data_IF_179889888790
#
_entry.id   IF_179889888790
#
_cell.length_a   1.000
_cell.length_b   1.000
_cell.length_c   1.000
_cell.angle_alpha   90.00
_cell.angle_beta   90.00
_cell.angle_gamma   90.00
#
_symmetry.space_group_name_H-M   'P 1'
#
loop_
_entity.id
_entity.type
_entity.pdbx_description
1 polymer ?
#
# COMPACT_ATOMS: atom_id res chain seq x y z
N UNK A 1 1.90 -6.05 -5.27
CA UNK A 1 3.56 -5.46 -4.64
C UNK A 1 4.24 -5.82 -5.75
N UNK A 2 5.27 -4.86 -6.64
CA UNK A 2 6.16 -5.13 -7.42
C UNK A 2 7.00 -6.34 -6.66
N UNK A 3 7.84 -7.46 -7.05
CA UNK A 3 8.59 -8.33 -6.91
C UNK A 3 9.84 -7.75 -6.74
N UNK A 4 10.43 -6.83 -6.70
CA UNK A 4 11.70 -6.08 -6.65
C UNK A 4 11.85 -4.64 -5.83
N UNK A 5 13.02 -4.96 -5.74
CA UNK A 5 13.81 -3.56 -4.27
C UNK A 5 13.03 -2.26 -5.15
N UNK A 6 12.46 -1.38 -4.30
CA UNK A 6 11.74 -0.35 -4.79
C UNK A 6 12.75 0.75 -5.58
N UNK A 7 13.98 0.71 -5.39
CA UNK A 7 15.40 1.32 -5.89
C UNK A 7 15.91 0.86 -7.34
N UNK A 8 15.26 -0.42 -7.25
CA UNK A 8 15.75 -1.21 -8.68
C UNK A 8 14.96 -1.23 -9.79
N UNK A 9 13.08 -0.93 -9.60
CA UNK A 9 12.41 -0.45 -10.15
C UNK A 9 12.72 0.00 -11.46
N UNK A 10 12.27 -0.07 -12.92
CA UNK A 10 12.69 0.29 -14.01
C UNK A 10 11.22 0.67 -14.91
N UNK A 11 11.55 1.20 -15.93
CA UNK A 11 10.13 1.37 -16.39
C UNK A 11 9.92 0.04 -17.13
N UNK A 12 10.73 -0.76 -17.88
CA UNK A 12 10.41 -2.15 -18.24
C UNK A 12 9.33 -2.51 -17.02
N UNK A 13 9.65 -2.74 -15.64
CA UNK A 13 9.06 -2.98 -14.64
C UNK A 13 7.29 -2.53 -15.14
N UNK A 14 7.57 -1.60 -15.33
CA UNK A 14 6.18 -0.72 -15.03
C UNK A 14 5.42 -1.05 -16.16
N UNK A 15 5.72 -1.41 -17.67
CA UNK A 15 5.12 -1.78 -18.72
C UNK A 15 4.61 -2.72 -18.48
N UNK A 16 5.85 -4.12 -17.93
CA UNK A 16 5.41 -5.48 -17.67
C UNK A 16 4.03 -5.58 -16.63
N UNK A 17 4.01 -4.42 -15.96
CA UNK A 17 2.47 -4.56 -14.94
C UNK A 17 1.47 -4.18 -15.78
N UNK A 18 1.14 -3.16 -17.06
CA UNK A 18 0.21 -3.49 -17.80
C UNK A 18 0.24 -4.56 -18.73
N UNK A 19 1.46 -5.05 -19.08
CA UNK A 19 1.81 -5.61 -20.32
C UNK A 19 1.08 -7.29 -19.88
N UNK A 20 1.36 -7.52 -18.86
CA UNK A 20 0.64 -8.92 -17.72
C UNK A 20 -0.61 -8.54 -17.11
N UNK A 21 -1.28 -7.53 -16.97
CA UNK A 21 -2.44 -7.17 -16.84
C UNK A 21 -2.08 -7.36 -15.23
N UNK A 22 -1.23 -6.99 -14.39
CA UNK A 22 -1.74 -7.30 -12.86
C UNK A 22 -2.70 -6.63 -12.17
N UNK A 23 -3.55 -7.08 -12.23
CA UNK A 23 -4.98 -6.66 -11.26
C UNK A 23 -4.43 -5.88 -9.78
N UNK A 24 -4.93 -4.53 -9.57
CA UNK A 24 -4.93 -4.13 -8.21
C UNK A 24 -5.85 -5.40 -7.07
N UNK A 25 -5.17 -5.03 -6.15
CA UNK A 25 -5.14 -5.91 -4.82
C UNK A 25 -4.95 -5.17 -3.66
N UNK A 26 -4.95 -5.88 -2.79
CA UNK A 26 -4.41 -5.88 -1.30
C UNK A 26 -2.93 -5.46 -1.41
N UNK A 27 -1.85 -5.15 -2.01
CA UNK A 27 -0.77 -5.50 -2.57
C UNK A 27 -0.11 -3.90 -3.24
N UNK A 28 -1.11 -3.70 -4.29
CA UNK A 28 -0.82 -2.75 -5.20
C UNK A 28 -2.05 -2.37 -5.61
N UNK A 29 -2.02 -0.72 -5.85
CA UNK A 29 -3.19 -0.05 -6.21
C UNK A 29 -2.22 1.02 -7.55
N UNK A 30 -3.73 1.22 -8.47
CA UNK A 30 -2.64 2.13 -9.39
C UNK A 30 -3.47 3.63 -9.34
N UNK A 31 -3.28 4.94 -9.24
CA UNK A 31 -3.60 5.93 -9.66
C UNK A 31 -3.09 6.71 -10.68
N UNK A 32 -4.27 7.28 -11.45
CA UNK A 32 -3.52 8.12 -12.43
C UNK A 32 -2.64 9.49 -11.92
N UNK A 33 -3.66 10.89 -11.05
CA UNK A 33 -3.07 11.56 -10.42
C UNK A 33 -2.38 11.64 -9.31
N UNK A 34 -1.54 12.29 -8.92
CA UNK A 34 -1.21 12.76 -8.13
C UNK A 34 -2.15 13.20 -6.82
N UNK A 35 -1.88 12.91 -5.80
CA UNK A 35 -2.59 13.76 -4.86
C UNK A 35 -2.89 15.37 -3.96
N UNK A 36 -3.72 16.19 -4.24
CA UNK A 36 -3.23 17.40 -4.29
C UNK A 36 -3.41 18.09 -2.73
N UNK A 37 -3.36 19.43 -2.94
CA UNK A 37 -3.27 20.24 -2.02
C UNK A 37 -4.27 20.22 -0.34
N UNK A 38 -5.53 19.79 -0.95
CA UNK A 38 -6.52 19.96 0.10
C UNK A 38 -6.48 18.75 1.10
N UNK A 39 -7.08 19.31 2.20
CA UNK A 39 -7.23 18.36 3.40
C UNK A 39 -7.95 16.86 2.70
N UNK A 40 -8.76 17.03 1.86
CA UNK A 40 -9.40 15.37 1.00
C UNK A 40 -8.15 14.84 0.67
N UNK A 41 -7.56 15.37 -0.10
CA UNK A 41 -6.48 14.36 -0.64
C UNK A 41 -5.35 13.87 -0.28
N UNK A 42 -5.23 14.66 0.84
CA UNK A 42 -4.22 14.27 1.97
C UNK A 42 -4.66 13.30 3.28
N UNK A 43 -6.13 13.03 3.33
CA UNK A 43 -7.22 11.89 4.27
C UNK A 43 -6.97 11.11 3.05
N UNK A 44 -7.10 10.91 1.78
CA UNK A 44 -7.37 9.88 0.97
C UNK A 44 -5.72 9.07 1.17
N UNK A 45 -4.83 9.88 0.54
CA UNK A 45 -3.61 9.97 0.68
C UNK A 45 -3.17 8.83 2.00
N UNK A 46 -3.26 9.25 3.12
CA UNK A 46 -2.87 8.67 4.79
C UNK A 46 -3.92 7.67 4.54
N UNK A 47 -5.08 7.67 4.08
CA UNK A 47 -6.03 6.44 4.16
C UNK A 47 -5.51 5.13 3.62
N UNK A 48 -5.05 5.72 2.55
CA UNK A 48 -4.18 4.35 1.01
C UNK A 48 -3.34 3.80 1.95
N UNK A 49 -2.45 4.98 2.37
CA UNK A 49 -0.71 4.36 3.03
C UNK A 49 -0.95 3.13 4.63
N UNK A 50 -2.01 3.81 5.21
CA UNK A 50 -2.14 3.22 6.43
C UNK A 50 -3.05 1.79 6.21
N UNK A 51 -3.85 1.36 4.83
CA UNK A 51 -4.12 0.35 4.82
C UNK A 51 -3.53 -0.43 4.31
N UNK A 52 -2.13 -0.21 3.54
CA UNK A 52 -1.21 -0.78 3.17
C UNK A 52 -0.28 -1.21 4.55
N UNK A 53 -0.01 -0.48 5.51
CA UNK A 53 0.11 -0.89 6.46
C UNK A 53 -0.04 -1.48 7.72
N UNK A 54 -1.36 -1.79 8.11
CA UNK A 54 -1.95 -2.31 8.28
C UNK A 54 -2.43 -3.85 8.18
N UNK A 55 -2.32 -4.29 6.61
CA UNK A 55 -2.08 -5.48 6.03
C UNK A 55 -0.62 -6.25 5.49
N UNK A 56 -0.09 -6.34 4.59
CA UNK A 56 1.07 -6.74 4.46
C UNK A 56 1.90 -5.83 4.05
N UNK A 57 1.47 -4.93 3.65
CA UNK A 57 2.80 -3.79 3.14
C UNK A 57 1.87 -3.95 1.49
N UNK A 58 2.24 -2.75 0.14
CA UNK A 58 1.96 -2.62 -0.75
C UNK A 58 2.83 -1.65 -1.50
N UNK A 59 2.17 -1.18 -2.74
CA UNK A 59 2.64 -0.10 -3.54
C UNK A 59 1.68 0.83 -4.18
N UNK A 60 1.36 1.99 -3.77
CA UNK A 60 1.03 2.88 -4.48
C UNK A 60 1.68 3.67 -5.86
N UNK A 61 0.67 3.16 -6.88
CA UNK A 61 1.88 3.78 -7.96
C UNK A 61 0.95 5.16 -8.59
N UNK A 62 1.70 6.16 -9.03
CA UNK A 62 0.62 6.94 -9.58
C UNK A 62 1.30 7.57 -10.95
N UNK A 63 0.49 7.99 -11.49
CA UNK A 63 0.73 8.25 -13.21
C UNK A 63 0.48 6.85 -13.76
N UNK A 64 -0.19 6.09 -13.57
CA UNK A 64 -0.59 5.34 -14.04
C UNK A 64 -2.27 5.23 -14.33
N UNK A 65 -3.08 4.68 -15.33
CA UNK A 65 -4.16 4.19 -15.59
C UNK A 65 -4.96 3.27 -15.05
N UNK A 66 -6.22 2.93 -14.84
CA UNK A 66 -6.61 1.64 -14.73
C UNK A 66 -8.07 1.49 -14.58
N UNK A 67 -8.49 0.50 -15.59
CA UNK A 67 -9.80 0.10 -15.68
C UNK A 67 -10.30 -1.17 -15.20
N UNK A 68 -10.97 -1.13 -14.30
CA UNK A 68 -11.96 -2.02 -13.79
C UNK A 68 -10.54 -2.82 -12.51
N UNK A 69 -9.81 -2.54 -12.34
CA UNK A 69 -8.70 -2.54 -11.30
C UNK A 69 -7.32 -3.20 -12.16
N UNK A 70 -7.40 -3.45 -13.40
CA UNK A 70 -5.87 -3.58 -15.01
C UNK A 70 -5.37 -2.34 -14.76
N UNK A 71 -4.31 -2.04 -14.73
CA UNK A 71 -3.45 -1.19 -15.31
C UNK A 71 -3.53 -1.18 -16.92
N UNK A 72 -3.31 0.07 -17.56
CA UNK A 72 -3.98 0.16 -19.07
C UNK A 72 -2.93 0.69 -19.67
N UNK A 73 -2.13 1.84 -19.13
CA UNK A 73 -1.47 2.95 -19.74
C UNK A 73 -0.32 3.77 -18.81
N UNK A 74 0.93 3.77 -18.99
CA UNK A 74 1.37 4.92 -18.39
C UNK A 74 1.57 6.33 -19.09
N UNK A 75 0.28 6.85 -18.22
CA UNK A 75 0.24 8.58 -18.04
C UNK A 75 1.27 9.44 -17.98
N UNK A 76 2.04 8.85 -16.44
CA UNK A 76 2.97 10.26 -15.74
C UNK A 76 1.98 10.51 -14.92
N UNK A 77 2.38 11.18 -13.90
CA UNK A 77 2.06 12.27 -13.07
C UNK A 77 1.29 14.16 -13.34
N UNK A 78 2.40 14.47 -14.40
CA UNK A 78 2.26 15.46 -15.26
C UNK A 78 2.59 16.34 -14.19
N UNK A 79 3.50 15.91 -13.15
CA UNK A 79 4.27 16.65 -11.98
C UNK A 79 5.53 17.27 -12.99
N UNK A 80 5.46 18.86 -12.84
CA UNK A 80 7.12 19.77 -13.21
C UNK A 80 8.12 19.17 -12.42
N UNK A 81 8.42 19.11 -11.41
CA UNK A 81 9.29 18.83 -9.79
C UNK A 81 8.95 17.54 -9.55
N UNK A 82 9.38 15.86 -9.31
CA UNK A 82 9.01 15.26 -9.01
C UNK A 82 9.72 15.03 -8.08
N UNK A 83 10.81 15.49 -7.30
CA UNK A 83 11.40 16.06 -6.17
C UNK A 83 11.12 16.79 -5.40
N UNK A 84 10.22 17.33 -5.88
CA UNK A 84 9.17 18.96 -4.97
C UNK A 84 8.28 17.52 -4.43
N UNK A 85 7.38 17.19 -5.27
CA UNK A 85 5.99 15.64 -4.98
C UNK A 85 6.53 14.90 -4.20
N UNK A 86 7.87 14.54 -4.28
CA UNK A 86 8.24 13.04 -3.56
C UNK A 86 8.58 13.81 -2.05
N UNK A 87 8.82 14.69 -2.10
CA UNK A 87 9.27 15.78 -0.77
C UNK A 87 7.96 15.91 0.51
N UNK A 88 6.74 16.52 -1.01
CA UNK A 88 5.93 17.05 -0.09
C UNK A 88 5.01 15.87 0.04
N UNK A 89 4.66 14.72 -0.64
CA UNK A 89 4.34 13.24 -0.49
C UNK A 89 5.02 12.78 1.42
N UNK A 90 6.31 12.69 1.03
CA UNK A 90 7.28 12.01 2.72
C UNK A 90 6.58 12.80 4.07
N UNK A 91 6.61 14.70 3.43
CA UNK A 91 5.81 15.50 4.45
C UNK A 91 4.71 14.81 5.27
N UNK A 92 3.85 14.80 3.82
CA UNK A 92 2.47 14.42 4.27
C UNK A 92 2.54 13.58 5.15
N UNK A 93 2.77 12.12 4.58
CA UNK A 93 2.98 10.96 5.38
C UNK A 93 3.30 10.89 6.69
N UNK A 94 4.59 11.82 6.70
CA UNK A 94 5.14 11.29 8.33
C UNK A 94 4.42 12.33 8.83
N UNK A 95 3.64 13.44 9.03
CA UNK A 95 2.57 14.18 10.00
C UNK A 95 1.59 13.24 10.13
N UNK A 96 1.23 12.95 9.33
CA UNK A 96 -0.20 12.63 9.18
C UNK A 96 -0.47 10.91 9.83
N UNK A 97 0.69 10.35 10.17
CA UNK A 97 0.55 8.80 10.78
C UNK A 97 1.42 8.58 12.05
N UNK A 98 0.75 7.98 13.13
CA UNK A 98 1.40 7.87 14.08
C UNK A 98 0.60 6.03 14.86
N UNK A 99 1.48 4.91 15.30
CA UNK A 99 2.94 5.30 14.84
C UNK A 99 3.41 5.55 13.82
N UNK A 100 4.60 6.36 13.36
CA UNK A 100 5.19 6.24 12.36
C UNK A 100 5.50 5.22 11.28
N UNK A 101 4.84 4.88 10.26
CA UNK A 101 4.66 3.72 8.92
C UNK A 101 6.16 4.25 8.30
N UNK A 102 6.84 2.91 8.21
CA UNK A 102 7.71 2.48 7.22
C UNK A 102 7.26 2.46 5.84
N UNK A 103 7.86 3.71 4.92
CA UNK A 103 7.35 3.73 3.45
C UNK A 103 9.03 4.02 3.31
N UNK A 104 8.64 3.85 1.55
CA UNK A 104 9.72 4.20 0.71
C UNK A 104 9.04 5.27 -0.49
N UNK A 105 9.65 6.22 -0.99
CA UNK A 105 8.71 6.68 -2.27
C UNK A 105 9.82 6.87 -3.56
N UNK A 106 9.92 6.71 -4.82
CA UNK A 106 10.80 6.28 -5.72
C UNK A 106 9.68 7.02 -7.18
N UNK A 107 10.54 7.97 -7.99
CA UNK A 107 9.98 8.33 -9.34
C UNK A 107 10.61 7.34 -9.84
N UNK A 108 10.10 7.08 -11.12
CA UNK A 108 10.82 6.23 -12.32
C UNK A 108 10.15 6.90 -13.41
N UNK A 109 10.93 8.14 -14.22
CA UNK A 109 11.20 8.79 -15.43
C UNK A 109 11.01 7.70 -16.70
N UNK A 110 10.22 7.77 -17.10
CA UNK A 110 10.15 6.98 -18.72
C UNK A 110 10.73 7.62 -20.01
N UNK A 111 11.45 6.83 -20.44
CA UNK A 111 12.21 7.22 -21.95
C UNK A 111 11.14 8.38 -22.83
N UNK A 112 9.90 7.94 -22.61
CA UNK A 112 8.96 8.94 -23.71
C UNK A 112 8.92 10.24 -22.45
N UNK A 113 9.34 10.28 -21.27
CA UNK A 113 9.32 11.58 -20.46
C UNK A 113 8.04 11.58 -19.21
N UNK A 114 6.90 10.87 -19.27
CA UNK A 114 6.28 11.06 -18.27
C UNK A 114 6.99 10.18 -17.18
N UNK A 115 6.77 10.95 -15.81
CA UNK A 115 7.14 10.38 -15.05
C UNK A 115 6.05 9.38 -14.29
N UNK A 116 6.35 8.65 -12.94
CA UNK A 116 5.82 7.86 -12.70
C UNK A 116 5.91 7.44 -11.00
N UNK A 117 5.18 7.47 -9.99
CA UNK A 117 5.92 7.49 -8.80
C UNK A 117 5.49 6.55 -7.44
N UNK A 118 6.38 6.17 -7.35
CA UNK A 118 5.88 5.05 -6.20
C UNK A 118 5.99 4.99 -4.86
N UNK A 119 5.10 4.70 -3.92
CA UNK A 119 5.06 4.70 -3.13
C UNK A 119 4.61 3.39 -2.34
N UNK A 120 6.12 2.86 -1.71
CA UNK A 120 5.73 1.32 -0.61
C UNK A 120 5.75 1.49 0.33
N UNK A 121 4.90 0.88 0.97
CA UNK A 121 4.69 1.01 2.61
C UNK A 121 5.03 -0.22 2.88
N UNK A 122 5.63 -0.34 3.93
CA UNK A 122 6.32 -1.90 4.65
C UNK A 122 5.56 -2.15 5.28
N UNK A 123 4.85 -3.36 5.89
CA UNK A 123 4.31 -3.93 7.18
C UNK A 123 4.56 -2.88 8.47
N UNK A 124 4.06 -2.62 9.10
CA UNK A 124 3.73 -1.79 10.26
C UNK A 124 4.12 -3.56 11.28
N UNK A 125 4.80 -3.24 12.13
CA UNK A 125 4.48 -4.21 12.90
C UNK A 125 4.59 -3.90 14.69
N UNK A 126 3.91 -2.46 14.59
CA UNK A 126 3.47 -2.38 15.38
C UNK A 126 2.27 -2.71 16.34
N UNK A 127 2.04 -3.63 16.92
CA UNK A 127 0.89 -4.73 17.16
C UNK A 127 0.14 -4.65 17.95
N UNK A 128 -1.09 -5.51 18.14
CA UNK A 128 -1.08 -6.92 17.73
C UNK A 128 -2.19 -7.27 16.91
N UNK A 129 -1.90 -8.00 15.89
CA UNK A 129 -3.18 -9.28 15.61
C UNK A 129 -3.43 -9.55 16.69
N UNK A 130 -4.66 -9.73 17.08
CA UNK A 130 -5.53 -10.65 18.16
C UNK A 130 -7.18 -10.34 17.98
N UNK A 131 -7.43 -10.98 16.97
CA UNK A 131 -8.68 -11.43 16.69
C UNK A 131 -8.49 -12.80 17.01
N UNK A 132 -8.91 -12.33 18.50
CA UNK A 132 -9.14 -13.71 19.45
C UNK A 132 -10.46 -13.89 19.14
N UNK A 133 -10.85 -15.31 18.05
CA UNK A 133 -11.91 -15.40 17.91
C UNK A 133 -11.62 -17.03 18.91
N UNK A 134 -12.04 -16.55 20.33
CA UNK A 134 -12.21 -17.62 21.81
C UNK A 134 -13.45 -17.96 21.33
N UNK A 135 -12.85 -19.27 20.61
CA UNK A 135 -14.33 -20.49 20.79
C UNK A 135 -14.03 -21.10 21.51
N UNK A 136 -14.81 -20.59 22.57
CA UNK A 136 -15.36 -21.48 23.55
C UNK A 136 -15.74 -22.89 23.34
N UNK A 137 -15.26 -23.08 22.99
CA UNK A 137 -15.36 -24.69 22.62
C UNK A 137 -15.99 -25.88 24.22
N UNK A 138 -17.04 -25.80 24.22
CA UNK A 138 -17.53 -26.41 25.56
C UNK A 138 -16.92 -27.91 25.30
N UNK A 139 -16.28 -28.72 26.21
CA UNK A 139 -16.37 -30.16 26.43
C UNK A 139 -15.44 -30.11 27.82
N UNK A 140 -15.78 -30.91 29.37
CA UNK A 140 -15.55 -31.80 29.88
C UNK A 140 -16.54 -32.16 30.88
N UNK A 141 -17.85 -32.61 30.33
CA UNK A 141 -17.71 -34.44 30.34
C UNK A 141 -17.45 -34.71 31.77
N UNK A 142 -18.54 -34.90 32.67
CA UNK A 142 -18.80 -35.98 33.60
C UNK A 142 -17.34 -36.15 34.81
N UNK A 143 -17.73 -35.52 35.79
CA UNK A 143 -17.72 -36.32 37.54
C UNK A 143 -18.18 -37.19 37.62
N UNK A 144 -17.25 -38.77 37.63
CA UNK A 144 -17.34 -40.22 38.22
C UNK A 144 -17.99 -40.05 39.39
N UNK A 145 -18.92 -40.40 40.16
CA UNK A 145 -19.50 -40.36 41.10
C UNK A 145 -18.37 -41.20 42.21
N UNK A 146 -17.67 -40.74 43.64
CA UNK A 146 -16.97 -41.50 44.36
C UNK A 146 -18.08 -41.65 45.95
N UNK A 147 -18.53 -42.52 46.01
CA UNK A 147 -19.05 -43.14 46.96
C UNK A 147 -17.79 -43.39 48.34
N UNK A 148 -17.65 -42.61 49.63
CA UNK A 148 -17.28 -42.86 50.83
C UNK A 148 -17.82 -42.34 51.75
N UNK A 149 -18.48 -42.68 52.19
CA UNK A 149 -18.93 -43.44 53.89
C UNK A 149 -19.99 -43.30 54.14
#
# INVERSE_FOLDING_TARGET
MIPKPLNTVTEEDLVSLVTNGVAEGRTIDYKRDLPGNSDGDKKELLADVSSFANTGGGDLVFGMDEAGGLPTLITGTGAADLDLEVRRLDSIIAAGLSPRIRHSIRSVTTAAGPSVLIIRVERSWAGPHRSSMAAMTSSMAGTPAANIR
#
